data_IF_058135316490
#
_entry.id   IF_058135316490
#
_cell.length_a   1.000
_cell.length_b   1.000
_cell.length_c   1.000
_cell.angle_alpha   90.00
_cell.angle_beta   90.00
_cell.angle_gamma   90.00
#
_symmetry.space_group_name_H-M   'P 1'
#
loop_
_entity.id
_entity.type
_entity.pdbx_description
1 polymer ?
#
# COMPACT_ATOMS: atom_id res chain seq x y z
N UNK A 1 7.48 17.98 5.78
CA UNK A 1 8.42 17.07 5.62
C UNK A 1 7.63 15.57 5.74
N UNK A 2 7.13 15.12 6.50
CA UNK A 2 6.45 13.64 7.05
C UNK A 2 5.85 12.85 5.94
N UNK A 3 4.98 13.44 4.85
CA UNK A 3 4.40 13.10 4.29
C UNK A 3 5.08 12.73 2.95
N UNK A 4 6.28 13.60 2.88
CA UNK A 4 7.53 13.02 1.70
C UNK A 4 7.86 11.68 2.20
N UNK A 5 8.39 11.53 3.42
CA UNK A 5 8.61 10.28 4.21
C UNK A 5 8.01 9.30 4.17
N UNK A 6 7.07 9.75 4.57
CA UNK A 6 5.98 7.90 4.57
C UNK A 6 5.54 8.03 2.72
N UNK A 7 5.77 8.72 2.06
CA UNK A 7 5.54 8.72 0.61
C UNK A 7 6.80 7.99 -0.24
N UNK A 8 7.63 7.89 0.43
CA UNK A 8 9.17 6.98 0.11
C UNK A 8 8.78 6.14 1.16
N UNK A 9 8.70 5.92 1.84
CA UNK A 9 8.30 4.73 2.77
C UNK A 9 7.70 3.59 2.17
N UNK A 10 6.26 4.32 1.51
CA UNK A 10 5.45 3.26 1.10
C UNK A 10 5.62 2.80 -0.07
N UNK A 11 6.42 3.56 -1.07
CA UNK A 11 7.06 2.94 -2.32
C UNK A 11 8.04 2.45 -2.17
N UNK A 12 8.77 1.84 -1.20
CA UNK A 12 9.80 0.89 -0.27
C UNK A 12 9.10 -0.31 -0.03
N UNK A 13 7.94 -0.30 0.90
CA UNK A 13 6.89 -1.51 1.43
C UNK A 13 6.74 -2.26 -0.54
N UNK A 14 6.32 -0.81 -1.12
CA UNK A 14 5.57 -1.76 -2.33
C UNK A 14 6.36 -2.57 -3.14
N UNK A 15 7.39 -2.14 -3.68
CA UNK A 15 8.55 -2.67 -4.17
C UNK A 15 9.00 -4.00 -3.45
N UNK A 16 8.83 -4.00 -1.92
CA UNK A 16 9.73 -5.20 -0.80
C UNK A 16 8.95 -6.13 -1.03
N UNK A 17 7.20 -5.97 -1.41
CA UNK A 17 6.21 -6.85 -0.54
C UNK A 17 6.00 -7.28 -1.87
N UNK A 18 6.32 -7.18 -2.91
CA UNK A 18 6.53 -7.79 -4.93
C UNK A 18 7.65 -8.68 -4.86
N UNK A 19 8.73 -8.41 -4.32
CA UNK A 19 9.87 -9.21 -4.10
C UNK A 19 9.94 -10.30 -3.31
N UNK A 20 9.30 -10.38 -1.86
CA UNK A 20 9.45 -10.67 -1.19
C UNK A 20 8.25 -10.81 -0.36
N UNK A 21 6.88 -11.83 -0.91
CA UNK A 21 5.89 -11.59 -0.47
C UNK A 21 5.08 -11.95 1.76
N UNK A 22 6.35 -12.51 1.44
CA UNK A 22 6.14 -13.44 2.96
C UNK A 22 6.28 -12.58 4.34
N UNK A 23 6.46 -11.35 3.41
CA UNK A 23 6.64 -10.07 4.80
C UNK A 23 4.98 -9.28 4.78
N UNK A 24 3.91 -10.46 3.99
CA UNK A 24 2.45 -9.82 4.20
C UNK A 24 2.36 -10.62 5.33
N UNK A 25 1.39 -9.54 5.92
CA UNK A 25 1.40 -10.57 7.06
C UNK A 25 -0.19 -11.26 6.91
N UNK A 26 -0.42 -12.89 7.25
CA UNK A 26 -1.27 -13.12 6.63
C UNK A 26 -0.37 -14.24 5.35
N UNK A 27 0.29 -13.69 4.59
CA UNK A 27 0.67 -14.90 3.64
C UNK A 27 1.34 -14.93 3.97
N UNK A 28 2.46 -15.23 5.31
CA UNK A 28 3.85 -16.28 5.94
C UNK A 28 2.72 -17.16 6.66
N UNK A 29 1.41 -17.14 6.84
CA UNK A 29 0.63 -18.06 7.47
C UNK A 29 -0.21 -19.52 7.01
N UNK A 30 -0.16 -18.79 5.72
CA UNK A 30 -0.66 -19.75 4.29
C UNK A 30 0.23 -21.31 4.61
N UNK A 31 -0.36 -21.96 4.26
CA UNK A 31 0.79 -23.40 3.92
C UNK A 31 0.96 -23.24 2.35
N UNK A 32 2.15 -24.00 1.54
CA UNK A 32 2.41 -23.32 0.47
C UNK A 32 1.48 -23.51 -0.58
N UNK A 33 1.11 -24.30 -0.95
CA UNK A 33 -0.39 -24.47 -1.91
C UNK A 33 -1.63 -23.54 -1.96
N UNK A 34 -1.80 -22.51 -1.20
CA UNK A 34 -2.52 -21.68 -0.69
C UNK A 34 -1.66 -20.14 -0.75
N UNK A 35 -0.29 -20.55 -0.80
CA UNK A 35 0.71 -19.20 -1.28
C UNK A 35 0.87 -18.97 -2.55
N UNK A 36 0.94 -20.50 -3.06
CA UNK A 36 1.05 -20.25 -4.64
C UNK A 36 -0.57 -20.01 -5.43
N UNK A 37 -1.48 -20.12 -4.49
CA UNK A 37 -2.91 -19.53 -5.07
C UNK A 37 -2.92 -18.18 -5.35
N UNK A 38 -2.80 -18.09 -4.00
CA UNK A 38 -2.79 -16.27 -3.27
C UNK A 38 -1.88 -15.61 -4.08
N UNK A 39 -0.75 -16.00 -4.89
CA UNK A 39 0.11 -15.42 -6.02
C UNK A 39 -0.35 -15.51 -6.53
N UNK A 40 -1.29 -16.34 -7.56
CA UNK A 40 -1.83 -16.36 -8.90
C UNK A 40 -2.98 -16.16 -8.74
N UNK A 41 -3.73 -15.51 -7.57
CA UNK A 41 -4.71 -14.46 -7.73
C UNK A 41 -3.78 -12.91 -7.69
N UNK A 42 -2.47 -12.24 -7.86
CA UNK A 42 -2.15 -11.69 -7.76
C UNK A 42 -2.11 -10.75 -6.54
N UNK A 43 -2.48 -11.34 -5.88
CA UNK A 43 -1.98 -10.53 -4.58
C UNK A 43 -0.45 -9.58 -3.88
N UNK A 44 0.56 -9.95 -4.11
CA UNK A 44 1.60 -9.77 -3.91
C UNK A 44 1.81 -8.30 -5.11
N UNK A 45 0.88 -8.61 -6.69
CA UNK A 45 1.08 -7.23 -7.43
C UNK A 45 -0.13 -6.52 -6.46
N UNK A 46 -0.74 -6.76 -6.21
CA UNK A 46 -2.05 -5.83 -5.63
C UNK A 46 -1.08 -5.35 -4.86
N UNK A 47 -0.75 -6.17 -3.48
CA UNK A 47 -0.01 -4.61 -2.63
C UNK A 47 0.81 -3.75 -3.24
N UNK A 48 2.07 -4.60 -4.11
CA UNK A 48 2.79 -3.76 -4.60
C UNK A 48 2.02 -2.42 -5.53
N UNK A 49 0.89 -2.96 -5.87
CA UNK A 49 0.08 -1.76 -6.92
C UNK A 49 -0.59 -0.74 -5.60
N UNK A 50 -1.06 -0.97 -4.66
CA UNK A 50 -2.04 0.27 -3.72
C UNK A 50 -0.85 0.28 -2.78
N UNK A 51 0.48 -0.05 -2.45
CA UNK A 51 1.51 0.77 -1.69
C UNK A 51 1.75 1.88 -2.58
N UNK A 52 2.50 1.78 -3.88
CA UNK A 52 2.84 2.55 -4.73
C UNK A 52 1.72 3.54 -5.17
N UNK A 53 0.91 3.25 -5.37
CA UNK A 53 -0.48 4.53 -4.99
C UNK A 53 -0.45 5.60 -4.01
N UNK A 54 -0.42 4.84 -3.10
CA UNK A 54 -0.26 5.59 -1.38
C UNK A 54 0.75 6.53 -1.62
N UNK A 55 2.06 5.72 -1.80
CA UNK A 55 3.01 6.79 -1.92
C UNK A 55 3.32 7.78 -2.83
N UNK A 56 2.88 7.78 -4.31
CA UNK A 56 2.69 8.76 -4.67
C UNK A 56 1.51 9.68 -4.39
N UNK A 57 0.48 9.49 -4.04
CA UNK A 57 -0.74 10.22 -3.63
C UNK A 57 0.42 11.29 -2.52
N UNK A 58 0.67 10.41 -1.57
CA UNK A 58 1.76 11.30 -0.36
C UNK A 58 2.83 12.44 -1.15
N UNK A 59 3.32 11.83 -1.89
CA UNK A 59 4.14 12.64 -2.82
C UNK A 59 3.47 13.57 -3.88
N UNK A 60 2.65 13.63 -4.63
CA UNK A 60 2.44 14.26 -5.15
C UNK A 60 1.22 15.98 -4.21
N UNK A 61 0.91 15.44 -2.76
CA UNK A 61 0.12 16.51 -2.06
C UNK A 61 0.95 17.19 -2.08
N UNK A 62 2.17 17.15 -1.56
CA UNK A 62 3.68 18.40 -1.31
C UNK A 62 3.47 19.38 -2.40
N UNK A 63 3.82 19.22 -3.40
CA UNK A 63 3.47 20.41 -4.61
C UNK A 63 2.33 20.79 -4.61
N UNK A 64 0.87 20.10 -4.87
CA UNK A 64 -0.63 20.51 -4.47
C UNK A 64 -0.59 21.51 -3.39
N UNK A 65 -0.01 21.40 -2.10
CA UNK A 65 -0.08 22.14 -0.79
C UNK A 65 0.58 23.05 -1.13
N UNK A 66 1.55 23.25 -1.98
CA UNK A 66 2.47 24.48 -2.09
C UNK A 66 1.50 25.88 -3.11
N UNK A 67 0.73 24.63 -4.00
CA UNK A 67 -0.11 25.26 -4.79
C UNK A 67 -1.20 26.19 -4.88
N UNK A 68 -2.00 25.45 -3.39
CA UNK A 68 -3.16 25.49 -2.88
C UNK A 68 -2.74 26.64 -1.71
N UNK A 69 -1.66 27.06 -0.99
CA UNK A 69 -1.00 27.69 0.09
C UNK A 69 -1.88 27.08 1.47
N UNK A 70 -1.99 26.10 1.09
CA UNK A 70 -2.45 25.14 2.25
C UNK A 70 -1.82 24.22 3.09
N UNK A 71 -1.21 25.02 3.92
CA UNK A 71 0.09 23.76 4.79
C UNK A 71 -0.56 22.72 5.53
N UNK A 72 -1.56 22.72 6.02
CA UNK A 72 -2.20 21.34 6.69
C UNK A 72 -2.90 20.26 5.78
N UNK A 73 -2.53 20.43 4.43
CA UNK A 73 -2.94 19.58 3.23
C UNK A 73 -2.15 18.33 2.98
N UNK A 74 -1.14 18.46 3.21
CA UNK A 74 0.05 16.83 3.59
C UNK A 74 -0.39 16.40 4.60
N UNK A 75 -0.57 16.67 5.72
CA UNK A 75 -0.64 16.00 6.89
C UNK A 75 -2.36 15.13 6.48
N UNK A 76 -3.02 15.58 6.44
CA UNK A 76 -4.68 15.62 5.77
C UNK A 76 -5.05 14.70 4.52
N UNK A 77 -3.71 14.57 3.78
CA UNK A 77 -3.93 13.68 2.58
C UNK A 77 -3.05 12.20 3.09
N UNK A 78 -2.02 12.53 3.92
CA UNK A 78 -1.34 11.27 3.95
C UNK A 78 -2.12 10.49 5.26
N UNK A 79 -3.28 10.73 6.29
CA UNK A 79 -3.84 10.49 7.18
C UNK A 79 -4.79 9.46 6.28
N UNK A 80 -5.62 10.70 5.60
CA UNK A 80 -6.61 9.62 4.46
C UNK A 80 -6.51 8.83 3.71
N UNK A 81 -4.98 8.91 2.93
CA UNK A 81 -4.38 7.24 1.98
C UNK A 81 -4.01 6.27 3.21
N UNK A 82 -3.64 6.85 3.95
CA UNK A 82 -3.73 5.51 5.64
C UNK A 82 -4.24 5.04 5.31
N UNK A 83 -5.33 5.13 6.21
CA UNK A 83 -6.55 4.92 6.81
C UNK A 83 -7.23 4.08 5.47
N UNK A 84 -7.92 4.95 4.51
CA UNK A 84 -8.05 3.94 2.97
C UNK A 84 -7.82 2.98 2.73
N UNK A 85 -6.49 3.76 2.79
CA UNK A 85 -5.59 2.39 2.01
C UNK A 85 -5.27 0.98 2.62
N UNK A 86 -5.15 1.00 4.14
CA UNK A 86 -5.26 0.07 5.17
C UNK A 86 -6.25 -1.18 4.57
N UNK A 87 -7.63 -0.15 4.98
CA UNK A 87 -9.07 -0.62 4.76
C UNK A 87 -9.04 -1.60 3.36
N UNK A 88 -9.06 -0.68 2.28
CA UNK A 88 -8.78 -1.33 0.71
C UNK A 88 -7.72 -2.55 1.05
N UNK A 89 -6.36 -2.39 1.49
CA UNK A 89 -5.41 -3.65 1.48
C UNK A 89 -6.34 -4.88 2.12
N UNK A 90 -6.85 -4.70 3.23
CA UNK A 90 -7.55 -5.59 4.10
C UNK A 90 -8.49 -6.25 3.51
N UNK A 91 -9.50 -5.27 2.78
CA UNK A 91 -10.76 -6.06 2.62
C UNK A 91 -10.13 -7.01 1.16
N UNK A 92 -9.55 -6.20 0.18
CA UNK A 92 -9.24 -6.76 -0.96
C UNK A 92 -8.24 -7.80 -0.83
N UNK A 93 -7.14 -7.13 -0.11
CA UNK A 93 -5.80 -8.69 0.44
C UNK A 93 -6.84 -10.34 0.60
N UNK A 94 -7.86 -9.52 1.73
CA UNK A 94 -8.29 -11.26 1.85
C UNK A 94 -9.12 -11.75 0.96
N UNK A 95 -10.03 -11.07 -0.09
CA UNK A 95 -10.59 -11.82 -1.38
C UNK A 95 -9.52 -12.47 -2.03
N UNK A 96 -8.33 -11.38 -2.38
CA UNK A 96 -7.53 -12.12 -3.06
C UNK A 96 -6.71 -13.41 -2.64
N UNK A 97 -6.68 -13.51 -1.05
CA UNK A 97 -5.98 -14.55 -0.44
C UNK A 97 -6.96 -16.00 -0.26
N UNK A 98 -8.42 -15.87 -0.24
CA UNK A 98 -9.32 -16.77 -0.03
C UNK A 98 -10.10 -17.21 -1.20
N UNK A 99 -10.24 -16.42 -2.35
CA UNK A 99 -10.79 -17.25 -3.12
C UNK A 99 -10.31 -18.68 -3.38
N UNK A 100 -11.70 -19.13 -3.08
CA UNK A 100 -11.95 -20.60 -3.12
C UNK A 100 -12.85 -21.37 -4.56
#
# INVERSE_FOLDING_TARGET
MDALMAGVLYLIIGFVVRIFPNIIAGYNSLSQRNQERASNNGLPFFAFVLFSLMGILCIISYPVSLWLEMPNLTSGVQLSVTLVGVVIFIVFGNLLANHR
#
